data_IF_248267381969
#
_entry.id   IF_248267381969
#
_cell.length_a   1.000
_cell.length_b   1.000
_cell.length_c   1.000
_cell.angle_alpha   90.00
_cell.angle_beta   90.00
_cell.angle_gamma   90.00
#
_symmetry.space_group_name_H-M   'P 1'
#
loop_
_entity.id
_entity.type
_entity.pdbx_description
1 polymer ?
#
# COMPACT_ATOMS: atom_id res chain seq x y z
N UNK A 1 23.34 -19.89 -52.57
CA UNK A 1 23.14 -20.48 -50.84
C UNK A 1 23.33 -18.90 -49.65
N UNK A 2 21.87 -19.17 -49.45
CA UNK A 2 21.27 -18.11 -48.49
C UNK A 2 21.11 -18.19 -47.18
N UNK A 3 21.47 -17.35 -46.38
CA UNK A 3 21.18 -16.68 -44.67
C UNK A 3 21.48 -17.98 -43.85
N UNK A 4 22.55 -18.19 -42.95
CA UNK A 4 22.40 -17.91 -41.30
C UNK A 4 22.15 -16.84 -40.70
N UNK A 5 21.01 -16.73 -40.84
CA UNK A 5 20.43 -15.30 -40.16
C UNK A 5 19.12 -15.70 -39.54
N UNK A 6 19.03 -16.42 -38.34
CA UNK A 6 17.74 -16.95 -37.70
C UNK A 6 17.86 -17.04 -36.51
N UNK A 7 19.06 -17.21 -35.85
CA UNK A 7 18.84 -17.24 -34.17
C UNK A 7 19.14 -16.26 -33.17
N UNK A 8 19.13 -14.53 -33.49
CA UNK A 8 18.61 -13.75 -32.90
C UNK A 8 17.68 -12.55 -33.21
N UNK A 9 16.52 -13.05 -32.95
CA UNK A 9 15.22 -12.31 -32.28
C UNK A 9 14.03 -13.13 -31.88
N UNK A 10 14.34 -13.69 -31.02
CA UNK A 10 13.26 -14.56 -30.38
C UNK A 10 13.59 -14.67 -28.71
N UNK A 11 15.13 -14.00 -28.08
CA UNK A 11 15.23 -13.94 -27.17
C UNK A 11 14.83 -12.58 -26.19
N UNK A 12 15.05 -11.36 -26.95
CA UNK A 12 14.85 -10.81 -26.10
C UNK A 12 13.82 -9.92 -25.41
N UNK A 13 12.18 -10.79 -26.24
CA UNK A 13 11.25 -10.37 -25.66
C UNK A 13 10.67 -11.09 -24.39
N UNK A 14 11.27 -12.23 -23.95
CA UNK A 14 11.11 -12.95 -23.20
C UNK A 14 12.22 -12.35 -21.30
N UNK A 15 12.72 -11.42 -21.51
CA UNK A 15 13.37 -11.11 -20.47
C UNK A 15 12.73 -9.57 -19.42
N UNK A 16 12.34 -8.99 -20.77
CA UNK A 16 11.37 -7.70 -19.21
C UNK A 16 10.23 -7.94 -19.69
N UNK A 17 9.38 -9.20 -20.02
CA UNK A 17 8.49 -9.47 -19.31
C UNK A 17 8.44 -10.27 -18.40
N UNK A 18 9.49 -11.22 -17.47
CA UNK A 18 9.97 -11.73 -16.89
C UNK A 18 10.14 -10.75 -15.20
N UNK A 19 10.92 -9.75 -15.78
CA UNK A 19 10.99 -8.61 -15.12
C UNK A 19 9.88 -7.79 -14.65
N UNK A 20 9.03 -7.68 -15.45
CA UNK A 20 7.56 -6.88 -14.84
C UNK A 20 6.86 -7.54 -13.95
N UNK A 21 6.84 -9.25 -14.50
CA UNK A 21 5.75 -10.04 -13.60
C UNK A 21 6.92 -10.22 -11.92
N UNK A 22 8.02 -10.63 -12.15
CA UNK A 22 8.95 -10.33 -10.79
C UNK A 22 8.59 -8.93 -9.50
N UNK A 23 9.11 -8.08 -10.91
CA UNK A 23 8.61 -6.70 -9.64
C UNK A 23 6.61 -6.25 -9.60
N UNK A 24 6.20 -6.84 -9.95
CA UNK A 24 4.63 -7.10 -9.31
C UNK A 24 4.39 -7.52 -8.38
N UNK A 25 5.21 -8.97 -8.61
CA UNK A 25 5.12 -10.00 -6.95
C UNK A 25 5.65 -9.47 -5.88
N UNK A 26 6.68 -8.10 -5.90
CA UNK A 26 7.51 -7.91 -4.91
C UNK A 26 6.52 -6.75 -4.41
N UNK A 27 5.71 -5.73 -5.49
CA UNK A 27 4.76 -4.79 -4.82
C UNK A 27 3.95 -5.25 -4.37
N UNK A 28 2.97 -6.46 -5.02
CA UNK A 28 1.87 -7.06 -4.05
C UNK A 28 2.32 -7.82 -2.73
N UNK A 29 3.65 -7.90 -2.34
CA UNK A 29 4.18 -8.97 -1.14
C UNK A 29 4.48 -7.34 -0.16
N UNK A 30 4.94 -6.57 -0.89
CA UNK A 30 4.95 -5.01 -0.08
C UNK A 30 3.39 -4.77 0.79
N UNK A 31 2.62 -4.49 -0.34
CA UNK A 31 1.66 -4.17 -0.16
C UNK A 31 0.63 -5.30 1.18
N UNK A 32 0.50 -6.32 0.83
CA UNK A 32 0.24 -6.98 1.70
C UNK A 32 0.86 -6.90 3.00
N UNK A 33 2.41 -6.59 3.63
CA UNK A 33 2.67 -6.42 4.65
C UNK A 33 2.19 -5.04 5.18
N UNK A 34 1.82 -4.31 4.34
CA UNK A 34 1.64 -2.57 4.69
C UNK A 34 0.20 -2.62 5.42
N UNK A 35 -0.56 -3.69 4.55
CA UNK A 35 -2.17 -3.83 4.68
C UNK A 35 -2.14 -4.84 6.01
N UNK A 36 -1.35 -5.87 6.28
CA UNK A 36 -1.13 -6.31 7.29
C UNK A 36 -0.70 -5.70 9.00
N UNK A 37 0.27 -4.32 8.90
CA UNK A 37 0.38 -3.37 9.51
C UNK A 37 -0.29 -2.51 10.28
N UNK A 38 -1.31 -2.00 9.01
CA UNK A 38 -2.23 -1.20 9.31
C UNK A 38 -3.85 -1.77 9.45
N UNK A 39 -4.10 -3.28 9.83
CA UNK A 39 -4.92 -4.16 10.62
C UNK A 39 -4.21 -3.93 11.97
N UNK A 40 -3.30 -3.98 12.36
CA UNK A 40 -2.95 -3.65 13.67
C UNK A 40 -2.82 -2.89 14.55
N UNK A 41 -3.17 -1.54 13.97
CA UNK A 41 -2.42 0.01 14.26
C UNK A 41 -4.53 0.24 14.33
N UNK A 42 -5.06 0.04 13.47
CA UNK A 42 -6.33 0.61 13.56
C UNK A 42 -7.29 0.02 14.64
N UNK A 43 -7.61 0.25 15.37
CA UNK A 43 -8.83 -0.36 16.28
C UNK A 43 -9.94 -0.62 15.57
N UNK A 44 -10.23 -2.49 15.86
CA UNK A 44 -11.03 -3.25 14.60
C UNK A 44 -10.80 -3.14 13.88
N UNK A 45 -9.35 -3.06 13.42
CA UNK A 45 -9.03 -3.45 11.83
C UNK A 45 -8.44 -4.50 11.57
N UNK A 46 -8.18 -5.74 12.48
CA UNK A 46 -7.63 -7.17 12.63
C UNK A 46 -8.32 -7.76 11.83
N UNK A 47 -7.76 -8.81 10.88
CA UNK A 47 -9.15 -9.19 9.53
C UNK A 47 -9.52 -8.56 8.72
N UNK A 48 -10.30 -7.37 8.34
CA UNK A 48 -10.66 -6.68 7.85
C UNK A 48 -9.99 -6.82 6.13
N UNK A 49 -11.12 -7.18 5.53
CA UNK A 49 -10.69 -6.71 3.84
C UNK A 49 -10.21 -5.42 3.93
N UNK A 50 -9.19 -5.36 2.69
CA UNK A 50 -8.81 -3.77 2.47
C UNK A 50 -9.70 -2.90 2.24
N UNK A 51 -10.98 -3.33 1.49
CA UNK A 51 -11.83 -1.79 1.20
C UNK A 51 -12.53 -1.37 2.91
N UNK A 52 -12.77 -2.26 3.47
CA UNK A 52 -13.43 -1.96 4.71
C UNK A 52 -12.36 -1.03 5.67
N UNK A 53 -11.12 -1.87 5.85
CA UNK A 53 -10.03 -1.73 6.77
C UNK A 53 -9.87 -0.56 5.94
N UNK A 54 -10.13 0.50 4.68
CA UNK A 54 -9.19 2.00 4.71
C UNK A 54 -10.30 2.52 5.26
N UNK A 55 -11.99 2.19 4.86
CA UNK A 55 -12.98 3.36 5.32
C UNK A 55 -12.87 3.60 6.96
N UNK A 56 -12.20 1.99 7.60
CA UNK A 56 -12.53 2.29 8.99
C UNK A 56 -10.97 2.98 9.66
N UNK A 57 -10.55 2.90 8.47
CA UNK A 57 -8.91 3.59 8.84
C UNK A 57 -9.25 5.29 8.36
N UNK A 58 -9.65 6.01 7.47
CA UNK A 58 -10.52 7.04 7.51
C UNK A 58 -11.51 7.28 8.91
N UNK A 59 -12.14 6.98 9.00
CA UNK A 59 -12.94 7.16 10.43
C UNK A 59 -11.86 7.45 11.44
N UNK A 60 -10.95 6.28 11.35
CA UNK A 60 -10.08 6.63 12.50
C UNK A 60 -9.45 7.58 12.38
N UNK A 61 -8.38 7.86 11.58
CA UNK A 61 -7.78 9.44 11.39
C UNK A 61 -8.75 10.74 11.35
N UNK A 62 -9.92 10.78 11.34
CA UNK A 62 -10.82 11.39 11.31
C UNK A 62 -11.20 11.98 12.79
N UNK A 63 -10.91 10.44 13.58
CA UNK A 63 -11.69 10.58 15.21
C UNK A 63 -10.17 11.10 15.67
N UNK A 64 -9.44 10.85 15.33
CA UNK A 64 -7.69 11.56 16.38
C UNK A 64 -7.57 12.62 16.10
N UNK A 65 -7.86 13.15 14.83
CA UNK A 65 -7.67 14.67 14.28
C UNK A 65 -9.20 15.29 15.56
N UNK A 66 -10.47 15.10 15.64
CA UNK A 66 -10.94 15.63 16.52
C UNK A 66 -11.15 15.59 17.78
N UNK A 67 -10.24 14.61 18.43
CA UNK A 67 -9.77 14.53 19.50
C UNK A 67 -8.32 15.83 19.52
N UNK A 68 -7.64 16.00 18.83
CA UNK A 68 -6.31 16.62 19.11
C UNK A 68 -7.29 17.90 19.16
N UNK A 69 -8.00 18.77 18.26
CA UNK A 69 -8.21 19.84 17.98
C UNK A 69 -9.28 20.16 19.17
N UNK A 70 -10.15 19.32 19.71
CA UNK A 70 -10.59 19.65 20.66
C UNK A 70 -9.67 20.03 21.70
N UNK A 71 -8.77 19.26 22.66
CA UNK A 71 -7.86 19.29 23.12
C UNK A 71 -7.04 20.14 23.21
N UNK A 72 -6.70 20.28 22.24
CA UNK A 72 -5.75 22.47 21.65
C UNK A 72 -7.23 23.30 21.63
N UNK A 73 -8.14 23.30 21.72
CA UNK A 73 -8.93 23.91 21.93
C UNK A 73 -9.41 24.53 23.10
N UNK A 74 -9.45 23.50 24.03
CA UNK A 74 -9.74 23.94 25.39
C UNK A 74 -8.41 24.12 26.11
N UNK A 75 -7.04 23.92 25.99
CA UNK A 75 -5.58 23.98 25.97
C UNK A 75 -5.70 25.34 26.07
N UNK A 76 -5.85 25.96 24.93
CA UNK A 76 -5.74 27.62 24.44
C UNK A 76 -6.85 28.46 25.76
N UNK A 77 -8.20 27.66 25.59
CA UNK A 77 -8.64 28.41 26.75
C UNK A 77 -8.55 28.61 28.64
N UNK A 78 -7.84 27.31 28.42
CA UNK A 78 -7.22 27.53 29.98
C UNK A 78 -5.71 27.76 30.37
N UNK A 79 -4.98 28.64 29.00
CA UNK A 79 -4.07 28.98 29.05
C UNK A 79 -4.25 30.53 30.16
N UNK A 80 -3.58 30.78 31.66
CA UNK A 80 -3.68 32.06 31.92
C UNK A 80 -3.48 33.32 31.16
#
# INVERSE_FOLDING_TARGET
MKLRRAVCYKQMSSSSSRNSLKRRRVVRRSVKTKVKRLQKIVPGGQGLEPDRLFLQTANYILHLRLQVDVLQALSKLYKP
#
